data_IF_220116604880
#
_entry.id   IF_220116604880
#
_cell.length_a   1.000
_cell.length_b   1.000
_cell.length_c   1.000
_cell.angle_alpha   90.00
_cell.angle_beta   90.00
_cell.angle_gamma   90.00
#
_symmetry.space_group_name_H-M   'P 1'
#
loop_
_entity.id
_entity.type
_entity.pdbx_description
1 polymer ?
#
# COMPACT_ATOMS: atom_id res chain seq x y z
N UNK A 1 12.30 10.95 -11.28
CA UNK A 1 12.21 9.04 -10.53
C UNK A 1 12.71 9.67 -9.08
N UNK A 2 13.37 10.47 -8.55
CA UNK A 2 13.33 10.17 -6.73
C UNK A 2 12.08 10.57 -6.20
N UNK A 3 11.38 11.01 -6.67
CA UNK A 3 10.06 10.96 -5.86
C UNK A 3 9.21 9.85 -5.97
N UNK A 4 9.09 8.90 -7.04
CA UNK A 4 8.54 7.68 -7.13
C UNK A 4 8.67 6.74 -6.11
N UNK A 5 10.30 6.67 -6.12
CA UNK A 5 11.70 5.91 -5.18
C UNK A 5 11.00 6.09 -4.00
N UNK A 6 11.33 7.73 -3.13
CA UNK A 6 10.58 8.28 -2.30
C UNK A 6 8.92 7.54 -1.39
N UNK A 7 7.91 7.48 -2.62
CA UNK A 7 6.81 6.91 -2.08
C UNK A 7 6.71 5.43 -2.01
N UNK A 8 7.55 4.67 -2.67
CA UNK A 8 8.28 3.01 -2.64
C UNK A 8 8.30 2.71 -0.94
N UNK A 9 9.98 4.00 -0.90
CA UNK A 9 10.73 3.46 0.53
C UNK A 9 9.50 3.82 1.49
N UNK A 10 8.72 4.77 1.33
CA UNK A 10 7.54 4.89 2.57
C UNK A 10 6.02 3.70 2.35
N UNK A 11 5.65 3.14 1.36
CA UNK A 11 4.76 2.49 1.52
C UNK A 11 5.73 0.77 1.67
N UNK A 12 6.87 0.36 1.54
CA UNK A 12 7.42 -0.59 2.10
C UNK A 12 7.93 -0.47 3.34
N UNK A 13 7.89 0.85 3.98
CA UNK A 13 7.96 0.64 5.10
C UNK A 13 6.72 0.29 5.91
N UNK A 14 5.81 1.06 5.25
CA UNK A 14 4.32 0.75 6.29
C UNK A 14 4.33 -0.66 6.62
N UNK A 15 4.32 -1.54 5.41
CA UNK A 15 4.22 -2.79 4.92
C UNK A 15 4.93 -3.54 6.25
N UNK A 16 6.27 -3.26 6.07
CA UNK A 16 7.17 -3.59 7.40
C UNK A 16 6.65 -3.28 8.72
N UNK A 17 6.17 -2.07 9.00
CA UNK A 17 5.63 -1.95 10.27
C UNK A 17 4.00 -2.38 10.31
N UNK A 18 3.31 -3.17 9.13
CA UNK A 18 1.86 -3.77 9.45
C UNK A 18 2.41 -5.20 9.88
N UNK A 19 3.83 -6.08 9.20
CA UNK A 19 3.94 -7.29 9.61
C UNK A 19 4.31 -7.30 11.26
N UNK A 20 5.36 -6.05 11.69
CA UNK A 20 6.21 -6.11 12.92
C UNK A 20 4.71 -6.06 13.98
N UNK A 21 3.90 -4.93 13.77
CA UNK A 21 2.43 -4.95 14.78
C UNK A 21 1.63 -6.19 14.18
N UNK A 22 1.29 -6.90 13.62
CA UNK A 22 0.96 -8.29 13.44
C UNK A 22 1.99 -9.19 14.96
N UNK A 23 2.95 -9.07 14.55
CA UNK A 23 4.19 -10.26 15.19
C UNK A 23 3.89 -9.85 16.46
N UNK A 24 3.40 -8.75 16.68
CA UNK A 24 3.71 -8.46 18.02
C UNK A 24 1.98 -8.66 18.56
N UNK A 25 1.36 -8.35 17.63
CA UNK A 25 0.01 -8.46 18.34
C UNK A 25 -0.64 -10.15 18.71
N UNK A 26 0.48 -11.11 18.19
CA UNK A 26 -0.28 -12.76 18.15
C UNK A 26 0.80 -13.15 19.22
N UNK A 27 1.68 -12.27 19.90
CA UNK A 27 2.39 -12.64 20.91
C UNK A 27 3.47 -14.56 20.43
N UNK A 28 3.58 -14.88 21.35
CA UNK A 28 4.96 -16.17 21.74
C UNK A 28 3.75 -17.44 21.52
N UNK A 29 2.58 -17.07 22.07
CA UNK A 29 1.88 -18.80 22.12
C UNK A 29 2.31 -19.86 23.46
N UNK A 30 3.46 -19.00 23.86
CA UNK A 30 4.38 -20.17 25.21
C UNK A 30 3.37 -20.53 26.19
N UNK A 31 3.63 -21.67 26.91
CA UNK A 31 2.60 -22.18 27.79
C UNK A 31 1.84 -22.23 27.64
N UNK A 32 0.74 -22.27 26.63
CA UNK A 32 -0.57 -22.32 25.89
C UNK A 32 -0.79 -24.08 25.94
N UNK A 33 -1.42 -24.55 26.83
CA UNK A 33 -1.78 -26.06 26.86
C UNK A 33 -3.23 -25.99 25.74
N UNK A 34 -3.27 -27.26 25.34
CA UNK A 34 -4.15 -27.52 24.27
C UNK A 34 -5.79 -27.45 24.96
N UNK A 35 -5.73 -27.57 25.98
CA UNK A 35 -7.35 -27.32 26.91
C UNK A 35 -7.36 -25.88 26.82
N UNK A 36 -6.59 -24.78 26.89
CA UNK A 36 -7.29 -23.62 26.85
C UNK A 36 -6.88 -22.75 25.58
N UNK A 37 -6.54 -23.73 24.46
CA UNK A 37 -6.36 -22.95 22.95
C UNK A 37 -7.66 -22.20 22.68
N UNK A 38 -8.88 -22.33 22.22
CA UNK A 38 -9.73 -21.59 22.60
C UNK A 38 -10.17 -20.76 23.00
N UNK A 39 -9.20 -20.51 24.48
CA UNK A 39 -9.78 -19.28 25.69
C UNK A 39 -8.66 -18.22 24.96
N UNK A 40 -7.49 -18.73 24.57
CA UNK A 40 -6.27 -18.01 23.49
C UNK A 40 -7.01 -17.41 22.27
N UNK A 41 -7.49 -18.16 21.78
CA UNK A 41 -7.68 -17.60 20.55
C UNK A 41 -8.61 -16.72 20.70
N UNK A 42 -10.01 -16.91 21.28
CA UNK A 42 -10.84 -15.85 21.47
C UNK A 42 -10.03 -14.27 22.33
N UNK A 43 -9.01 -14.90 23.13
CA UNK A 43 -8.03 -13.40 23.41
C UNK A 43 -7.80 -12.61 22.12
N UNK A 44 -7.36 -13.23 21.47
CA UNK A 44 -6.61 -12.89 19.83
C UNK A 44 -7.64 -12.00 19.47
N UNK A 45 -8.56 -12.53 19.03
CA UNK A 45 -9.73 -12.07 18.36
C UNK A 45 -10.24 -10.90 19.16
N UNK A 46 -10.29 -10.49 20.50
CA UNK A 46 -10.64 -9.48 20.73
C UNK A 46 -9.49 -8.18 20.55
N UNK A 47 -8.07 -9.15 20.88
CA UNK A 47 -7.44 -7.26 20.40
C UNK A 47 -6.71 -7.02 18.59
N UNK A 48 -7.62 -7.78 17.97
CA UNK A 48 -7.96 -7.28 16.50
C UNK A 48 -8.46 -5.92 16.22
N UNK A 49 -9.45 -4.98 16.79
CA UNK A 49 -9.76 -4.09 16.78
C UNK A 49 -8.32 -3.15 17.25
N UNK A 50 -8.09 -3.05 18.52
CA UNK A 50 -6.85 -2.57 18.87
C UNK A 50 -5.83 -2.28 17.66
N UNK A 51 -5.84 -3.76 17.38
CA UNK A 51 -4.61 -4.05 16.13
C UNK A 51 -5.11 -3.39 14.85
N UNK A 52 -6.15 -3.47 14.66
CA UNK A 52 -6.92 -2.48 13.35
C UNK A 52 -6.52 -0.77 13.51
N UNK A 53 -6.92 -0.70 14.82
CA UNK A 53 -6.84 0.79 14.81
C UNK A 53 -5.62 1.46 14.83
N UNK A 54 -4.48 0.80 15.17
CA UNK A 54 -2.91 1.13 15.58
C UNK A 54 -2.64 0.96 14.02
N UNK A 55 -3.07 -0.35 13.39
CA UNK A 55 -2.42 -0.24 11.94
C UNK A 55 -3.47 0.88 10.78
N UNK A 56 -4.38 1.62 11.12
CA UNK A 56 -5.31 2.59 10.77
C UNK A 56 -4.50 3.76 10.68
N UNK A 57 -3.67 3.99 12.24
CA UNK A 57 -2.86 5.26 12.66
C UNK A 57 -1.73 5.16 11.70
N UNK A 58 -0.51 4.30 11.43
CA UNK A 58 0.33 3.90 10.78
C UNK A 58 0.13 4.50 9.27
N UNK A 59 -1.01 4.11 8.54
CA UNK A 59 -1.56 4.07 7.40
C UNK A 59 -2.04 5.29 7.16
N UNK A 60 -2.48 6.00 7.60
CA UNK A 60 -2.84 7.67 8.04
C UNK A 60 -1.52 8.53 7.98
N UNK A 61 -0.38 7.73 8.60
CA UNK A 61 0.88 8.55 8.75
C UNK A 61 1.52 8.84 7.34
N UNK A 62 1.23 7.68 6.90
CA UNK A 62 2.28 6.96 5.95
C UNK A 62 1.65 8.21 4.37
N UNK A 63 0.12 8.29 4.75
CA UNK A 63 -0.42 8.91 3.55
C UNK A 63 -0.36 10.17 3.69
N UNK A 64 0.10 11.04 4.72
CA UNK A 64 0.37 12.62 5.05
C UNK A 64 1.60 12.70 4.02
N UNK A 65 2.85 11.49 4.53
CA UNK A 65 3.61 11.87 3.79
C UNK A 65 3.56 11.84 2.17
N UNK A 66 2.61 10.48 1.75
CA UNK A 66 2.64 10.31 0.56
C UNK A 66 2.30 11.36 -0.51
N UNK A 67 0.66 11.46 0.08
CA UNK A 67 0.09 12.29 -1.16
C UNK A 67 0.72 13.58 -1.23
N UNK A 68 1.15 14.39 -0.41
CA UNK A 68 2.09 15.54 -1.07
C UNK A 68 3.11 15.68 -2.00
N UNK A 69 3.72 14.25 -1.92
CA UNK A 69 4.83 13.85 -3.13
C UNK A 69 3.92 13.53 -4.32
N UNK A 70 2.89 12.60 -4.36
CA UNK A 70 2.09 12.35 -5.69
C UNK A 70 1.70 13.26 -5.97
N UNK A 71 1.16 14.38 -5.39
CA UNK A 71 0.96 15.61 -6.66
C UNK A 71 1.94 16.35 -6.66
N UNK A 72 2.85 16.47 -5.75
CA UNK A 72 3.99 16.69 -6.88
C UNK A 72 4.83 16.60 -7.80
N UNK A 73 4.71 15.21 -7.95
CA UNK A 73 5.20 14.69 -9.22
C UNK A 73 4.60 14.51 -10.14
N UNK A 74 3.06 14.79 -10.16
CA UNK A 74 2.33 14.80 -11.19
C UNK A 74 2.27 16.35 -11.61
N UNK A 75 2.50 17.29 -10.63
CA UNK A 75 2.61 18.69 -11.32
C UNK A 75 3.87 18.90 -11.97
N UNK A 76 5.33 18.19 -11.64
CA UNK A 76 6.68 18.32 -12.20
C UNK A 76 6.39 17.63 -13.47
N UNK A 77 5.66 16.39 -13.81
CA UNK A 77 5.35 15.64 -15.03
C UNK A 77 4.83 16.62 -16.06
N UNK A 78 3.39 17.24 -15.93
CA UNK A 78 2.91 18.40 -16.09
C UNK A 78 3.54 19.17 -16.74
N UNK A 79 4.32 19.85 -15.82
CA UNK A 79 5.56 20.87 -15.73
C UNK A 79 6.36 20.97 -17.20
N UNK A 80 6.84 19.58 -16.96
CA UNK A 80 8.03 19.25 -18.06
C UNK A 80 7.17 19.10 -19.40
N UNK A 81 5.97 18.22 -19.44
CA UNK A 81 5.41 18.11 -20.55
C UNK A 81 4.90 19.13 -21.54
N UNK A 82 4.19 20.70 -20.33
CA UNK A 82 3.85 21.59 -20.87
C UNK A 82 4.75 22.39 -21.43
N UNK A 83 6.67 22.36 -20.67
CA UNK A 83 7.50 23.21 -21.42
C UNK A 83 7.72 22.21 -23.36
N UNK A 84 7.60 21.23 -23.02
CA UNK A 84 7.94 20.45 -24.36
C UNK A 84 7.22 20.57 -25.37
N UNK A 85 5.65 20.45 -24.97
CA UNK A 85 4.47 20.68 -26.18
C UNK A 85 4.54 22.13 -26.81
N UNK A 86 5.49 22.84 -25.58
CA UNK A 86 4.93 24.58 -25.96
C UNK A 86 6.64 24.81 -26.78
N UNK A 87 7.46 24.26 -26.66
CA UNK A 87 8.94 24.26 -27.66
C UNK A 87 8.42 23.57 -28.58
N UNK A 88 7.91 22.50 -29.27
CA UNK A 88 7.20 21.97 -30.05
C UNK A 88 6.61 22.64 -31.31
N UNK A 89 5.47 23.20 -30.48
CA UNK A 89 4.46 24.35 -31.38
C UNK A 89 4.98 24.85 -31.94
N UNK A 90 5.93 25.86 -31.05
CA UNK A 90 6.86 27.03 -31.36
C UNK A 90 7.52 26.70 -32.52
N UNK A 91 8.18 25.26 -32.50
CA UNK A 91 9.01 24.92 -33.74
C UNK A 91 8.22 25.20 -34.82
N UNK A 92 6.69 24.48 -34.76
CA UNK A 92 5.52 24.39 -35.87
C UNK A 92 5.26 25.86 -36.42
N UNK A 93 4.90 26.39 -35.20
CA UNK A 93 3.86 28.02 -35.71
C UNK A 93 4.59 28.53 -34.24
N UNK A 94 5.63 29.72 -35.44
CA UNK A 94 6.57 30.79 -34.34
C UNK A 94 5.29 32.05 -34.22
N UNK A 95 4.31 32.43 -34.82
CA UNK A 95 3.67 32.93 -35.13
C UNK A 95 2.48 33.14 -33.24
N UNK A 96 2.54 31.87 -32.70
CA UNK A 96 1.84 31.42 -31.31
C UNK A 96 2.54 31.43 -30.45
N UNK A 97 3.52 32.17 -30.50
CA UNK A 97 4.85 32.85 -29.17
C UNK A 97 4.26 33.82 -28.45
N UNK A 98 4.57 33.20 -27.20
CA UNK A 98 3.53 33.55 -25.41
C UNK A 98 2.44 33.23 -25.50
N UNK A 99 1.51 32.63 -26.02
CA UNK A 99 0.67 31.74 -25.63
C UNK A 99 0.44 30.50 -24.76
N UNK A 100 0.00 30.71 -23.65
CA UNK A 100 0.74 29.91 -21.96
C UNK A 100 -0.39 29.15 -22.90
N UNK A 101 0.32 27.58 -23.35
CA UNK A 101 -1.01 25.93 -23.65
C UNK A 101 -0.67 25.41 -21.96
N UNK A 102 0.51 26.16 -21.31
CA UNK A 102 0.46 25.13 -20.34
C UNK A 102 -0.46 25.66 -18.65
N UNK A 103 -1.16 26.86 -19.25
CA UNK A 103 -2.01 27.18 -18.31
C UNK A 103 -3.06 27.34 -18.96
N UNK A 104 -3.92 26.49 -19.75
CA UNK A 104 -4.75 26.10 -20.36
C UNK A 104 -6.20 25.64 -19.41
N UNK A 105 -7.35 25.76 -19.67
CA UNK A 105 -8.43 25.28 -18.69
C UNK A 105 -8.12 23.76 -19.14
N UNK A 106 -7.92 23.50 -20.14
CA UNK A 106 -8.04 22.04 -20.37
C UNK A 106 -6.68 21.01 -19.65
N UNK A 107 -5.78 22.05 -19.43
CA UNK A 107 -4.52 21.48 -19.12
C UNK A 107 -4.60 21.17 -17.29
N UNK A 108 -5.36 22.14 -16.86
CA UNK A 108 -5.77 22.31 -15.00
C UNK A 108 -6.75 20.96 -15.61
N UNK A 109 -7.87 20.65 -15.98
CA UNK A 109 -8.71 20.20 -15.46
C UNK A 109 -7.83 18.55 -15.72
N UNK A 110 -6.75 18.67 -16.72
CA UNK A 110 -6.66 17.29 -16.87
C UNK A 110 -5.83 16.65 -15.72
N UNK A 111 -4.77 17.59 -15.06
CA UNK A 111 -4.26 17.78 -14.10
C UNK A 111 -5.08 17.35 -12.71
N UNK A 112 -6.01 17.99 -12.61
CA UNK A 112 -7.24 17.53 -11.20
C UNK A 112 -7.64 16.16 -11.76
N UNK A 113 -7.63 15.70 -12.83
CA UNK A 113 -8.27 14.07 -13.26
C UNK A 113 -7.38 12.85 -13.00
N UNK A 114 -5.68 13.65 -13.29
CA UNK A 114 -4.74 12.99 -12.80
C UNK A 114 -4.42 13.14 -11.05
N UNK A 115 -4.49 13.78 -10.52
CA UNK A 115 -4.67 13.96 -9.28
C UNK A 115 -5.52 13.07 -8.60
N UNK A 116 -7.18 13.01 -8.92
CA UNK A 116 -7.99 12.28 -8.44
C UNK A 116 -7.65 10.72 -8.47
N UNK A 117 -7.14 10.70 -9.86
CA UNK A 117 -7.20 9.05 -9.89
C UNK A 117 -5.96 8.51 -9.10
N UNK A 118 -4.98 9.59 -9.14
CA UNK A 118 -3.53 8.52 -8.42
C UNK A 118 -4.06 8.74 -7.26
N UNK A 119 -4.75 9.69 -6.29
CA UNK A 119 -5.32 9.66 -5.19
C UNK A 119 -6.32 8.10 -4.20
N UNK A 120 -7.22 8.34 -5.37
CA UNK A 120 -8.42 7.19 -5.44
C UNK A 120 -7.07 5.88 -5.54
N UNK A 121 -6.43 5.81 -6.06
CA UNK A 121 -5.38 4.35 -5.96
C UNK A 121 -4.63 4.32 -4.83
N UNK A 122 -4.31 5.37 -4.47
CA UNK A 122 -3.47 5.57 -2.90
C UNK A 122 -4.52 5.25 -1.81
N UNK A 123 -5.89 5.49 -2.19
CA UNK A 123 -6.67 5.34 -0.85
C UNK A 123 -7.62 3.94 -1.09
N UNK A 124 -7.44 2.82 -2.54
CA UNK A 124 -7.81 1.71 -2.43
C UNK A 124 -6.75 1.14 -2.11
N UNK A 125 -5.06 1.39 -2.38
CA UNK A 125 -4.25 0.57 -1.55
C UNK A 125 -4.11 0.38 -0.11
N UNK A 126 -4.37 1.83 0.07
CA UNK A 126 -4.11 1.82 1.99
C UNK A 126 -5.51 0.94 2.44
N UNK A 127 -7.13 0.83 1.92
CA UNK A 127 -8.00 0.06 2.08
C UNK A 127 -7.37 -1.27 2.26
N UNK A 128 -7.08 -1.85 1.47
CA UNK A 128 -6.32 -2.86 0.76
C UNK A 128 -5.23 -3.52 1.87
N UNK A 129 -4.76 -2.80 2.27
CA UNK A 129 -3.28 -3.03 3.23
C UNK A 129 -3.67 -3.47 4.51
N UNK A 130 -4.89 -2.28 4.57
CA UNK A 130 -5.52 -2.79 6.41
C UNK A 130 -6.23 -3.72 6.32
N UNK A 131 -7.34 -4.26 5.38
CA UNK A 131 -7.78 -5.22 5.50
C UNK A 131 -6.89 -6.33 5.17
N UNK A 132 -5.77 -6.89 4.49
CA UNK A 132 -5.45 -7.96 4.34
C UNK A 132 -4.41 -8.14 5.48
N UNK A 133 -3.72 -7.12 6.13
CA UNK A 133 -3.09 -6.98 7.70
C UNK A 133 -3.80 -7.88 8.52
N UNK A 134 -4.88 -7.48 8.73
CA UNK A 134 -6.30 -7.79 9.54
C UNK A 134 -6.95 -9.76 9.12
N UNK A 135 -6.26 -9.68 8.02
CA UNK A 135 -6.65 -10.98 7.25
C UNK A 135 -5.23 -11.90 7.80
N UNK A 136 -4.16 -11.26 7.42
CA UNK A 136 -3.06 -12.15 7.42
C UNK A 136 -3.10 -12.34 9.61
N UNK A 137 -3.11 -11.84 10.33
CA UNK A 137 -3.58 -11.69 11.98
C UNK A 137 -4.46 -13.50 12.10
N UNK A 138 -5.66 -12.90 11.35
CA UNK A 138 -6.36 -14.34 11.79
C UNK A 138 -5.89 -15.13 11.61
N UNK A 139 -5.81 -15.33 10.05
CA UNK A 139 -5.01 -16.32 9.26
C UNK A 139 -3.88 -16.83 10.17
N UNK A 140 -2.62 -16.38 10.89
CA UNK A 140 -1.64 -17.13 11.15
C UNK A 140 -2.45 -17.90 12.75
N UNK A 141 -3.14 -16.97 13.14
CA UNK A 141 -3.74 -17.61 14.41
C UNK A 141 -4.28 -18.98 13.84
N UNK A 142 -5.00 -18.82 13.23
CA UNK A 142 -6.43 -19.70 12.94
C UNK A 142 -5.15 -21.62 11.94
N UNK A 143 -4.58 -20.66 12.03
CA UNK A 143 -3.50 -21.61 10.41
C UNK A 143 -2.98 -22.61 12.02
N UNK A 144 -1.89 -21.70 12.93
CA UNK A 144 -0.64 -22.17 13.44
C UNK A 144 -1.91 -23.00 14.57
N UNK A 145 -3.02 -22.69 15.20
CA UNK A 145 -3.99 -23.51 15.92
C UNK A 145 -3.99 -24.45 15.56
N UNK A 146 -4.44 -25.05 14.19
CA UNK A 146 -4.61 -26.35 13.32
C UNK A 146 -3.44 -26.94 13.32
N UNK A 147 -2.15 -26.39 13.44
CA UNK A 147 -0.70 -27.24 13.63
C UNK A 147 -0.41 -27.92 15.14
N UNK A 148 -0.62 -26.88 16.03
CA UNK A 148 -0.62 -27.44 17.06
C UNK A 148 -1.49 -28.32 17.75
N UNK A 149 -2.63 -28.06 17.29
CA UNK A 149 -3.97 -29.61 17.93
C UNK A 149 -3.87 -30.86 16.97
N UNK A 150 -3.02 -30.71 15.99
CA UNK A 150 -2.20 -32.05 14.88
C UNK A 150 -1.05 -32.66 16.04
N UNK A 151 -0.65 -31.68 17.01
CA UNK A 151 0.37 -32.41 18.13
C UNK A 151 1.37 -32.39 17.54
N UNK A 152 1.85 -32.07 16.33
CA UNK A 152 3.36 -32.33 15.95
C UNK A 152 4.88 -30.76 16.25
N UNK A 153 4.07 -30.38 16.91
CA UNK A 153 4.82 -28.96 17.56
C UNK A 153 4.17 -28.21 18.42
N UNK A 154 4.54 -27.34 19.01
CA UNK A 154 3.86 -26.30 19.74
C UNK A 154 3.94 -25.04 19.47
N UNK A 155 2.45 -24.25 20.18
CA UNK A 155 2.06 -23.11 19.38
C UNK A 155 2.69 -22.17 19.62
N UNK A 156 3.73 -22.02 19.39
CA UNK A 156 4.76 -20.82 19.53
C UNK A 156 5.57 -21.03 18.12
N UNK A 157 5.70 -22.55 17.83
CA UNK A 157 6.88 -23.08 17.01
C UNK A 157 5.69 -22.96 15.60
N UNK A 158 4.18 -23.09 16.00
CA UNK A 158 3.26 -23.46 14.61
C UNK A 158 3.40 -21.48 14.49
N UNK A 159 2.92 -20.32 15.62
CA UNK A 159 3.13 -19.61 15.15
C UNK A 159 4.06 -18.48 14.43
N UNK A 160 5.29 -19.23 14.97
CA UNK A 160 6.57 -18.13 14.27
C UNK A 160 6.49 -18.78 13.26
N UNK A 161 6.26 -20.52 11.96
CA UNK A 161 6.30 -20.67 11.09
C UNK A 161 4.87 -20.00 10.43
N UNK A 162 4.00 -20.18 10.64
CA UNK A 162 2.69 -18.96 9.88
C UNK A 162 3.79 -17.65 9.82
N UNK A 163 3.10 -16.91 11.04
CA UNK A 163 4.23 -15.78 10.87
C UNK A 163 5.51 -15.65 9.94
N UNK A 164 6.44 -16.20 9.23
CA UNK A 164 7.63 -16.26 8.62
C UNK A 164 6.97 -16.70 7.37
N UNK A 165 6.62 -17.65 7.01
CA UNK A 165 5.48 -17.70 5.81
C UNK A 165 5.04 -16.45 5.77
N UNK A 166 3.85 -16.24 6.16
CA UNK A 166 3.74 -14.53 5.51
C UNK A 166 4.22 -13.49 5.15
N UNK A 167 5.31 -13.29 6.32
CA UNK A 167 6.48 -12.58 6.01
C UNK A 167 7.00 -12.58 4.73
N UNK A 168 7.21 -13.57 4.32
CA UNK A 168 7.59 -13.58 3.10
C UNK A 168 7.02 -13.66 2.24
N UNK A 169 6.23 -13.69 1.89
CA UNK A 169 4.67 -13.51 1.15
C UNK A 169 4.74 -11.73 0.89
N UNK A 170 5.15 -10.85 1.77
CA UNK A 170 4.14 -9.54 2.02
C UNK A 170 2.77 -9.55 2.43
N UNK A 171 2.51 -8.28 2.16
CA UNK A 171 0.82 -7.12 2.59
C UNK A 171 0.47 -7.32 1.33
N UNK A 172 -0.24 -7.71 0.45
CA UNK A 172 -1.04 -7.53 -0.80
C UNK A 172 -1.10 -6.09 -0.67
N UNK A 173 -0.83 -5.18 -1.54
CA UNK A 173 -1.11 -3.84 -1.83
C UNK A 173 -2.60 -3.87 -2.82
N UNK A 174 -2.67 -4.49 -4.06
CA UNK A 174 -3.77 -4.66 -3.99
C UNK A 174 -4.47 -6.13 -4.60
N UNK A 175 -5.78 -6.33 -4.35
CA UNK A 175 -6.19 -7.55 -4.98
C UNK A 175 -7.15 -7.28 -6.11
N UNK A 176 -6.99 -7.44 -7.74
CA UNK A 176 -7.29 -7.36 -8.62
C UNK A 176 -8.78 -7.99 -8.72
N UNK A 177 -9.60 -7.56 -9.88
CA UNK A 177 -10.74 -8.40 -9.69
C UNK A 177 -11.06 -9.76 -10.87
N UNK A 178 -9.80 -10.35 -11.17
CA UNK A 178 -9.49 -11.34 -11.46
C UNK A 178 -8.38 -12.31 -9.85
N UNK A 179 -8.47 -11.68 -8.83
CA UNK A 179 -7.82 -12.27 -7.56
C UNK A 179 -6.66 -12.16 -7.51
N UNK A 180 -5.86 -11.24 -8.77
CA UNK A 180 -4.30 -11.59 -8.28
C UNK A 180 -3.53 -10.35 -7.55
N UNK A 181 -2.82 -10.95 -6.48
CA UNK A 181 -2.44 -10.33 -5.42
C UNK A 181 -1.15 -9.42 -6.35
N UNK A 182 -1.37 -8.03 -6.38
CA UNK A 182 -0.10 -7.14 -6.30
C UNK A 182 0.83 -6.89 -5.24
N UNK A 183 2.18 -7.01 -5.16
CA UNK A 183 2.88 -6.39 -4.44
C UNK A 183 3.06 -4.68 -4.29
N UNK A 184 3.48 -4.55 -2.94
CA UNK A 184 3.56 -3.11 -2.74
C UNK A 184 4.38 -2.38 -4.18
N UNK A 185 5.47 -2.84 -4.04
CA UNK A 185 5.81 -2.00 -5.54
C UNK A 185 5.33 -1.96 -6.68
N UNK A 186 5.39 -3.50 -7.10
CA UNK A 186 4.54 -3.54 -8.48
C UNK A 186 3.06 -2.66 -8.63
N UNK A 187 2.40 -2.50 -7.31
CA UNK A 187 1.26 -1.83 -7.52
C UNK A 187 1.92 0.23 -7.65
N UNK A 188 2.69 0.49 -6.86
CA UNK A 188 3.03 1.66 -6.96
C UNK A 188 3.47 2.20 -8.44
N UNK A 189 4.75 1.34 -8.91
CA UNK A 189 5.16 1.52 -10.00
C UNK A 189 3.75 1.73 -11.27
N UNK A 190 3.17 0.96 -11.32
CA UNK A 190 1.56 1.25 -11.93
C UNK A 190 1.12 2.29 -12.10
N UNK A 191 0.74 2.51 -10.40
CA UNK A 191 0.51 4.02 -10.42
C UNK A 191 1.21 5.25 -10.62
N UNK A 192 2.62 5.46 -10.86
CA UNK A 192 3.48 6.26 -10.67
C UNK A 192 3.40 6.30 -12.72
N UNK A 193 3.70 5.04 -13.26
CA UNK A 193 3.43 4.91 -13.96
C UNK A 193 2.53 5.77 -15.08
N UNK A 194 1.13 5.56 -14.50
CA UNK A 194 -0.11 5.84 -15.02
C UNK A 194 -0.37 7.55 -14.93
N UNK A 195 0.66 7.64 -13.96
CA UNK A 195 0.28 9.30 -13.62
C UNK A 195 1.47 10.14 -14.56
N UNK A 196 2.21 9.34 -15.13
CA UNK A 196 3.89 9.94 -15.85
C UNK A 196 2.90 9.85 -17.56
N UNK A 197 2.28 8.79 -18.11
CA UNK A 197 2.03 8.38 -19.44
C UNK A 197 0.43 9.19 -20.15
N UNK A 198 0.48 9.86 -20.32
CA UNK A 198 -0.54 10.49 -21.56
C UNK A 198 -0.78 9.61 -22.52
N UNK A 199 -1.68 9.13 -22.73
CA UNK A 199 -2.23 8.20 -24.11
C UNK A 199 -2.17 9.39 -25.56
N UNK A 200 -1.19 9.46 -26.22
CA UNK A 200 -1.35 10.18 -27.55
C UNK A 200 -2.88 9.97 -27.92
#
# INVERSE_FOLDING_TARGET
MQLSQQIIEIYLKLEGLLLDSIGKAIGSGSSVPKETLAKWQAGRYKELSRLQNYQLQLIMQAAKKINPKMRSMIRETAAVEARITTKEIKQVLPELEGIPFADSPNTRQALMTLDLEAMTRLEMMNATMLKQSSSIYLEIITQASAEFVNGTITLEEALVKTATKWSENGIPALIDRRGAKWSTEAYINMVVKNTQKKRC
#
